data_IF_536472648522
#
_entry.id   IF_536472648522
#
_cell.length_a   1.000
_cell.length_b   1.000
_cell.length_c   1.000
_cell.angle_alpha   90.00
_cell.angle_beta   90.00
_cell.angle_gamma   90.00
#
_symmetry.space_group_name_H-M   'P 1'
#
loop_
_entity.id
_entity.type
_entity.pdbx_description
1 polymer ?
#
# COMPACT_ATOMS: atom_id res chain seq x y z
N UNK A 1 -26.88 5.38 -24.45
CA UNK A 1 -25.66 5.00 -23.19
C UNK A 1 -25.80 5.54 -22.04
N UNK A 2 -27.02 6.05 -21.45
CA UNK A 2 -27.56 6.35 -20.55
C UNK A 2 -27.02 6.94 -19.69
N UNK A 3 -26.33 6.70 -18.80
CA UNK A 3 -25.42 7.37 -18.14
C UNK A 3 -24.78 8.64 -18.60
N UNK A 4 -24.81 9.10 -20.04
CA UNK A 4 -24.53 10.38 -19.93
C UNK A 4 -25.95 11.27 -20.20
N UNK A 5 -27.12 10.74 -20.38
CA UNK A 5 -28.05 11.35 -20.20
C UNK A 5 -28.50 12.47 -19.15
N UNK A 6 -29.55 13.43 -18.91
CA UNK A 6 -29.96 14.36 -17.66
C UNK A 6 -31.00 13.52 -17.49
N UNK A 7 -31.56 13.68 -16.31
CA UNK A 7 -33.13 12.95 -15.98
C UNK A 7 -32.67 11.59 -15.11
N UNK A 8 -34.14 11.29 -15.39
CA UNK A 8 -34.95 9.96 -14.99
C UNK A 8 -33.78 8.88 -15.72
N UNK A 9 -33.48 9.08 -16.76
CA UNK A 9 -33.15 7.86 -17.25
C UNK A 9 -31.27 7.50 -16.81
N UNK A 10 -30.74 8.90 -16.47
CA UNK A 10 -29.15 8.59 -15.80
C UNK A 10 -29.91 7.91 -14.64
N UNK A 11 -30.51 8.32 -13.87
CA UNK A 11 -30.75 8.25 -12.29
C UNK A 11 -31.23 6.73 -12.22
N UNK A 12 -32.00 6.36 -13.23
CA UNK A 12 -32.01 4.66 -13.38
C UNK A 12 -31.43 3.57 -13.97
N UNK A 13 -30.33 4.47 -14.73
CA UNK A 13 -28.44 3.69 -15.38
C UNK A 13 -27.75 3.59 -14.23
N UNK A 14 -28.14 4.79 -13.56
CA UNK A 14 -26.59 4.94 -12.15
C UNK A 14 -27.14 3.65 -11.35
N UNK A 15 -28.58 3.58 -10.76
CA UNK A 15 -29.11 2.51 -9.81
C UNK A 15 -29.21 1.27 -10.51
N UNK A 16 -28.84 0.83 -11.48
CA UNK A 16 -28.71 -0.15 -12.23
C UNK A 16 -27.11 -0.91 -11.82
N UNK A 17 -26.16 0.23 -12.44
CA UNK A 17 -25.08 -0.17 -12.13
C UNK A 17 -24.71 -0.14 -10.93
N UNK A 18 -24.92 0.31 -9.92
CA UNK A 18 -24.95 0.37 -8.67
C UNK A 18 -24.95 -1.42 -7.99
N UNK A 19 -26.22 -1.69 -8.42
CA UNK A 19 -26.66 -2.73 -7.91
C UNK A 19 -25.58 -4.05 -8.67
N UNK A 20 -25.64 -4.07 -9.97
CA UNK A 20 -24.41 -4.71 -10.72
C UNK A 20 -23.76 -4.65 -10.05
N UNK A 21 -22.51 -3.26 -9.44
CA UNK A 21 -21.36 -3.08 -8.93
C UNK A 21 -21.50 -4.12 -7.19
N UNK A 22 -22.51 -3.58 -6.88
CA UNK A 22 -22.95 -4.58 -4.91
C UNK A 22 -22.82 -6.07 -5.13
N UNK A 23 -23.77 -6.51 -6.13
CA UNK A 23 -23.48 -7.91 -6.14
C UNK A 23 -22.31 -8.62 -6.84
N UNK A 24 -21.60 -7.31 -7.72
CA UNK A 24 -20.25 -8.22 -8.02
C UNK A 24 -18.77 -7.82 -6.80
N UNK A 25 -19.03 -6.95 -6.05
CA UNK A 25 -18.38 -6.57 -5.12
C UNK A 25 -18.60 -7.81 -3.52
N UNK A 26 -19.89 -8.24 -3.54
CA UNK A 26 -20.37 -9.32 -2.71
C UNK A 26 -19.89 -10.86 -3.02
N UNK A 27 -19.95 -10.40 -4.59
CA UNK A 27 -19.48 -12.06 -4.81
C UNK A 27 -17.44 -11.99 -4.89
N UNK A 28 -16.93 -10.69 -5.13
CA UNK A 28 -15.76 -10.63 -4.57
C UNK A 28 -15.18 -10.76 -3.17
N UNK A 29 -15.89 -10.28 -2.22
CA UNK A 29 -15.95 -10.00 -0.83
C UNK A 29 -15.84 -12.06 -0.39
N UNK A 30 -16.96 -12.63 -0.58
CA UNK A 30 -17.33 -13.99 0.08
C UNK A 30 -16.57 -15.07 -0.44
N UNK A 31 -15.68 -15.03 -1.64
CA UNK A 31 -14.27 -15.68 -2.39
C UNK A 31 -12.96 -15.02 -1.37
N UNK A 32 -13.19 -13.96 -1.07
CA UNK A 32 -11.47 -13.51 -0.22
C UNK A 32 -11.96 -13.75 0.99
N UNK A 33 -12.84 -14.48 1.67
CA UNK A 33 -13.26 -14.96 3.17
C UNK A 33 -11.61 -15.81 4.21
N UNK A 34 -11.04 -15.73 3.78
CA UNK A 34 -9.80 -16.66 4.81
C UNK A 34 -9.11 -15.24 5.32
N UNK A 35 -8.81 -14.20 4.80
CA UNK A 35 -8.03 -13.41 6.17
C UNK A 35 -8.65 -12.07 6.49
N UNK A 36 -9.85 -11.72 6.00
CA UNK A 36 -10.44 -10.34 6.28
C UNK A 36 -11.98 -10.54 7.16
N UNK A 37 -11.99 -12.11 7.56
CA UNK A 37 -13.39 -12.16 8.28
C UNK A 37 -14.06 -11.92 9.30
N UNK A 38 -12.57 -11.49 10.60
CA UNK A 38 -12.74 -10.13 11.47
C UNK A 38 -12.89 -8.87 11.78
N UNK A 39 -12.63 -8.37 9.98
CA UNK A 39 -12.59 -7.04 10.16
C UNK A 39 -14.01 -5.90 9.92
N UNK A 40 -15.05 -7.09 9.82
CA UNK A 40 -16.24 -6.74 8.90
C UNK A 40 -17.28 -6.54 9.94
N UNK A 41 -16.69 -6.02 11.22
CA UNK A 41 -17.91 -5.35 12.58
C UNK A 41 -19.93 -5.54 11.77
N UNK A 42 -19.56 -4.82 10.62
CA UNK A 42 -21.20 -4.48 10.26
C UNK A 42 -21.32 -5.08 8.72
N UNK A 43 -20.89 -6.37 9.08
CA UNK A 43 -20.99 -7.46 7.94
C UNK A 43 -20.37 -6.99 6.01
N UNK A 44 -20.38 -8.08 5.63
CA UNK A 44 -19.97 -7.73 3.61
C UNK A 44 -21.18 -7.06 3.62
N UNK A 45 -21.88 -7.01 3.41
CA UNK A 45 -23.06 -6.60 3.00
C UNK A 45 -23.19 -4.59 2.67
N UNK A 46 -23.38 -3.98 4.24
CA UNK A 46 -22.57 -2.85 4.32
C UNK A 46 -21.67 -1.89 3.42
N UNK A 47 -20.16 -3.12 3.59
CA UNK A 47 -19.41 -2.52 3.13
C UNK A 47 -19.24 -2.92 1.40
N UNK A 48 -20.48 -3.90 0.92
CA UNK A 48 -20.21 -3.90 -0.47
C UNK A 48 -21.81 -2.73 -1.15
N UNK A 49 -22.15 -2.42 -0.14
CA UNK A 49 -23.31 -1.26 -0.39
C UNK A 49 -22.83 0.11 -0.78
N UNK A 50 -21.27 0.42 0.64
CA UNK A 50 -20.73 2.00 0.68
C UNK A 50 -19.92 2.16 -0.71
N UNK A 51 -19.02 0.23 -1.28
CA UNK A 51 -18.31 0.72 -2.03
C UNK A 51 -18.96 0.79 -3.70
N UNK A 52 -20.09 -0.18 -3.29
CA UNK A 52 -20.82 -0.27 -5.06
C UNK A 52 -21.47 1.71 -5.29
N UNK A 53 -21.45 2.47 -4.09
CA UNK A 53 -22.03 3.85 -4.30
C UNK A 53 -20.92 4.53 -4.87
N UNK A 54 -19.68 4.55 -3.79
CA UNK A 54 -18.57 5.36 -4.35
C UNK A 54 -18.11 5.16 -5.68
N UNK A 55 -18.02 3.69 -6.49
CA UNK A 55 -17.76 3.04 -7.48
C UNK A 55 -18.79 3.44 -8.44
N UNK A 56 -19.79 3.42 -8.51
CA UNK A 56 -20.98 4.31 -9.30
C UNK A 56 -20.68 5.75 -8.90
N UNK A 57 -20.62 6.97 -8.52
CA UNK A 57 -20.17 8.05 -8.60
C UNK A 57 -18.58 8.66 -9.24
N UNK A 58 -17.65 7.54 -8.66
CA UNK A 58 -16.50 7.58 -9.43
C UNK A 58 -16.24 7.18 -11.13
N UNK A 59 -17.15 6.13 -11.92
CA UNK A 59 -17.20 5.42 -12.79
C UNK A 59 -18.06 7.07 -13.60
N UNK A 60 -19.52 7.36 -13.14
CA UNK A 60 -19.77 8.64 -13.56
C UNK A 60 -18.56 10.01 -14.17
N UNK A 61 -17.92 9.82 -12.99
CA UNK A 61 -17.02 10.83 -13.30
C UNK A 61 -16.05 10.41 -14.29
N UNK A 62 -15.78 9.09 -14.33
CA UNK A 62 -14.60 9.00 -15.73
C UNK A 62 -15.56 7.95 -16.59
N UNK A 63 -16.64 9.00 -17.03
CA UNK A 63 -16.97 7.90 -18.41
C UNK A 63 -16.57 8.49 -19.32
N UNK A 64 -15.49 9.67 -19.28
CA UNK A 64 -14.78 10.22 -21.02
C UNK A 64 -13.77 9.40 -20.69
N UNK A 65 -13.20 8.41 -19.88
CA UNK A 65 -12.44 8.11 -19.79
C UNK A 65 -12.19 6.90 -20.51
N UNK A 66 -13.27 6.08 -20.18
CA UNK A 66 -13.47 4.92 -20.91
C UNK A 66 -13.62 4.68 -22.51
N UNK A 67 -12.24 4.03 -22.88
CA UNK A 67 -11.91 4.12 -24.24
C UNK A 67 -13.00 3.26 -25.46
N UNK A 68 -13.43 2.06 -24.61
CA UNK A 68 -14.27 1.00 -25.00
C UNK A 68 -12.94 -0.34 -25.60
N UNK A 69 -11.77 -0.12 -25.17
CA UNK A 69 -10.63 -1.40 -25.32
C UNK A 69 -11.50 -2.83 -24.51
N UNK A 70 -12.59 -2.54 -23.60
CA UNK A 70 -13.18 -3.41 -23.21
C UNK A 70 -14.54 -3.37 -22.73
N UNK A 71 -15.37 -4.29 -22.66
CA UNK A 71 -16.99 -4.24 -22.45
C UNK A 71 -16.67 -3.09 -21.13
N UNK A 72 -18.25 -2.47 -21.01
CA UNK A 72 -18.27 -1.25 -20.07
C UNK A 72 -18.57 -2.02 -18.43
N UNK A 73 -19.05 -2.88 -18.85
CA UNK A 73 -18.74 -3.97 -17.02
C UNK A 73 -18.03 -3.83 -16.63
N UNK A 74 -16.79 -4.53 -17.43
CA UNK A 74 -15.45 -4.88 -16.98
C UNK A 74 -14.37 -3.82 -16.87
N UNK A 75 -14.40 -2.96 -17.37
CA UNK A 75 -14.47 -1.62 -17.11
C UNK A 75 -14.15 -1.04 -15.63
N UNK A 76 -16.04 -1.15 -15.18
CA UNK A 76 -16.54 -0.38 -13.97
C UNK A 76 -16.21 -1.50 -13.06
N UNK A 77 -15.78 -3.15 -13.03
CA UNK A 77 -15.46 -4.35 -12.25
C UNK A 77 -14.36 -3.71 -11.70
N UNK A 78 -13.27 -3.40 -12.52
CA UNK A 78 -12.09 -3.16 -12.55
C UNK A 78 -12.03 -1.77 -11.03
N UNK A 79 -12.19 -0.65 -11.34
CA UNK A 79 -12.79 0.28 -10.76
C UNK A 79 -13.61 0.02 -9.17
N UNK A 80 -14.22 -1.18 -9.06
CA UNK A 80 -15.25 -1.45 -7.96
C UNK A 80 -14.17 -2.62 -7.07
N UNK A 81 -13.43 -3.25 -7.81
CA UNK A 81 -12.60 -3.58 -7.23
C UNK A 81 -11.02 -2.90 -6.04
N UNK A 82 -10.79 -1.70 -7.34
CA UNK A 82 -10.01 -1.30 -6.76
C UNK A 82 -10.67 -0.20 -5.50
N UNK A 83 -11.88 0.11 -5.35
CA UNK A 83 -12.34 0.78 -4.49
C UNK A 83 -12.75 -0.41 -3.10
N UNK A 84 -13.04 -1.23 -3.57
CA UNK A 84 -13.18 -2.34 -2.03
C UNK A 84 -11.93 -2.52 -1.50
N UNK A 85 -10.78 -3.03 -2.61
CA UNK A 85 -9.57 -3.28 -1.96
C UNK A 85 -9.15 -1.88 -1.17
N UNK A 86 -8.94 -0.81 -1.36
CA UNK A 86 -8.70 0.20 -0.84
C UNK A 86 -9.59 0.34 0.89
N UNK A 87 -10.72 -0.39 0.66
CA UNK A 87 -11.17 0.30 1.79
C UNK A 87 -11.67 -0.84 2.79
N UNK A 88 -11.05 -2.28 2.06
CA UNK A 88 -10.59 -3.64 3.16
C UNK A 88 -9.38 -2.95 3.61
N UNK A 89 -8.50 -2.33 3.19
CA UNK A 89 -7.06 -2.21 3.60
C UNK A 89 -7.57 -0.76 4.75
N UNK A 90 -7.79 0.03 4.74
CA UNK A 90 -8.52 1.02 5.24
C UNK A 90 -8.95 1.06 6.83
N UNK A 91 -9.90 -0.29 6.82
CA UNK A 91 -10.65 -1.25 7.61
C UNK A 91 -9.58 -2.13 8.62
N UNK A 92 -8.78 -2.61 8.11
CA UNK A 92 -7.54 -3.32 8.25
C UNK A 92 -6.57 -2.76 8.87
N UNK A 93 -6.35 -1.03 8.79
CA UNK A 93 -5.31 -0.09 9.57
C UNK A 93 -6.26 0.10 10.95
N UNK A 94 -7.79 0.76 10.89
CA UNK A 94 -8.03 0.95 11.83
C UNK A 94 -8.33 -0.13 12.93
N UNK A 95 -8.71 -1.56 12.52
CA UNK A 95 -8.95 -2.67 13.39
C UNK A 95 -7.42 -2.80 14.47
N UNK A 96 -6.61 -2.07 13.14
CA UNK A 96 -5.04 -2.85 14.09
C UNK A 96 -4.69 -1.20 15.24
N UNK A 97 -5.02 0.04 14.64
CA UNK A 97 -5.17 0.96 15.45
C UNK A 97 -6.07 1.11 16.54
N UNK A 98 -7.27 0.30 17.00
CA UNK A 98 -8.23 0.60 18.23
C UNK A 98 -7.92 -0.23 19.22
N UNK A 99 -6.55 -0.50 19.26
CA UNK A 99 -5.72 -1.26 20.31
C UNK A 99 -6.01 0.30 21.17
N UNK A 100 -5.95 0.36 22.38
CA UNK A 100 -5.76 1.56 23.61
C UNK A 100 -3.84 1.72 23.27
N UNK A 101 -3.62 0.81 23.30
CA UNK A 101 -1.82 0.79 23.49
C UNK A 101 -1.30 1.04 22.41
N UNK A 102 -2.05 1.01 21.22
CA UNK A 102 -1.62 1.66 19.98
C UNK A 102 -2.00 2.78 19.50
N UNK A 103 -2.99 3.11 20.04
CA UNK A 103 -3.53 5.10 19.83
C UNK A 103 -2.26 5.86 19.73
N UNK A 104 -1.54 5.61 20.52
CA UNK A 104 -0.22 6.55 20.91
C UNK A 104 0.67 6.10 19.85
N UNK A 105 0.76 4.86 19.29
CA UNK A 105 1.29 4.96 18.01
C UNK A 105 0.54 4.74 16.93
N UNK A 106 -0.42 5.33 16.54
CA UNK A 106 -1.00 5.96 15.79
C UNK A 106 -0.45 7.12 14.77
N UNK A 107 0.04 7.97 15.68
CA UNK A 107 1.11 9.10 14.74
C UNK A 107 2.28 8.04 14.42
N UNK A 108 2.57 8.12 13.10
CA UNK A 108 3.54 7.01 12.78
C UNK A 108 4.98 7.48 13.34
N UNK A 109 5.33 5.95 13.95
CA UNK A 109 6.47 6.25 15.17
C UNK A 109 7.58 5.28 14.01
N UNK A 110 9.05 5.87 14.15
CA UNK A 110 10.07 5.28 13.63
C UNK A 110 10.52 3.85 14.04
N UNK A 111 10.41 3.32 13.12
CA UNK A 111 10.94 1.74 13.09
C UNK A 111 12.05 1.46 14.04
N UNK A 112 12.85 2.88 14.72
CA UNK A 112 14.15 2.22 15.83
C UNK A 112 13.35 2.27 16.78
N UNK A 113 11.87 2.84 16.93
CA UNK A 113 11.48 2.63 18.19
C UNK A 113 10.90 1.61 18.75
N UNK A 114 10.97 0.38 18.37
CA UNK A 114 10.50 -1.47 18.49
C UNK A 114 11.43 -1.78 17.41
N UNK A 115 12.69 -2.34 17.56
CA UNK A 115 13.30 -3.29 17.11
C UNK A 115 12.75 -4.68 17.27
N UNK A 116 12.28 -5.70 16.50
CA UNK A 116 11.71 -6.68 16.95
C UNK A 116 12.80 -7.50 17.40
N UNK A 117 12.40 -8.65 18.33
CA UNK A 117 13.52 -9.12 19.30
C UNK A 117 14.21 -10.39 18.16
N UNK A 118 15.30 -10.71 17.91
CA UNK A 118 16.40 -11.26 16.88
C UNK A 118 16.96 -10.95 15.41
N UNK A 119 17.29 -10.04 15.41
CA UNK A 119 17.78 -9.56 14.17
C UNK A 119 19.42 -10.29 14.56
N UNK A 120 19.79 -10.78 13.46
CA UNK A 120 21.65 -10.57 13.21
C UNK A 120 21.81 -9.59 12.82
N UNK A 121 24.00 -9.59 13.45
CA UNK A 121 24.61 -8.38 13.65
C UNK A 121 24.42 -7.55 12.30
N UNK A 122 24.61 -8.60 11.34
CA UNK A 122 24.65 -7.54 10.01
C UNK A 122 23.10 -7.01 9.35
N UNK A 123 22.37 -7.73 9.78
CA UNK A 123 20.84 -6.83 9.87
C UNK A 123 20.62 -5.82 10.63
N UNK A 124 21.10 -5.99 11.45
CA UNK A 124 21.11 -4.63 12.75
C UNK A 124 21.90 -3.27 12.10
N UNK A 125 23.07 -3.42 11.19
CA UNK A 125 24.15 -2.91 10.84
C UNK A 125 23.30 -2.55 9.72
N UNK A 126 22.52 -3.47 9.03
CA UNK A 126 21.88 -2.97 7.55
C UNK A 126 20.74 -1.73 7.99
N UNK A 127 20.14 -2.31 9.10
CA UNK A 127 18.81 -1.28 10.00
C UNK A 127 19.34 0.43 10.08
N UNK A 128 20.37 0.01 10.80
CA UNK A 128 21.01 1.48 11.64
C UNK A 128 21.40 2.06 10.20
N UNK A 129 22.09 1.78 9.15
CA UNK A 129 22.67 2.64 8.23
C UNK A 129 20.91 3.39 7.53
N UNK A 130 20.46 2.15 6.91
CA UNK A 130 18.75 2.25 6.42
C UNK A 130 17.99 3.84 7.23
N UNK A 131 18.23 3.18 8.45
CA UNK A 131 17.65 4.71 9.43
C UNK A 131 18.35 5.65 9.51
N UNK A 132 19.40 5.90 9.65
CA UNK A 132 20.45 7.26 8.96
C UNK A 132 20.30 8.02 8.32
N UNK A 133 20.28 7.06 7.20
CA UNK A 133 19.50 7.58 5.58
C UNK A 133 18.42 8.03 6.03
N UNK A 134 17.28 7.89 6.13
CA UNK A 134 15.99 8.74 6.55
C UNK A 134 15.90 9.60 7.39
N UNK A 135 16.80 9.86 8.33
CA UNK A 135 17.05 11.17 8.91
C UNK A 135 18.00 11.80 8.13
N UNK A 136 18.74 11.57 7.51
CA UNK A 136 19.66 12.61 7.10
C UNK A 136 19.53 12.91 5.68
N UNK A 137 18.93 12.10 4.59
CA UNK A 137 18.73 12.41 3.59
C UNK A 137 17.16 12.63 3.17
N UNK A 138 16.23 12.71 3.73
CA UNK A 138 14.64 13.09 3.60
C UNK A 138 14.53 14.32 4.59
N UNK A 139 13.92 15.16 3.86
CA UNK A 139 13.14 16.03 4.37
C UNK A 139 11.84 15.61 5.26
N UNK A 140 11.43 16.26 6.24
CA UNK A 140 10.55 15.92 7.53
C UNK A 140 9.29 15.15 6.97
N UNK A 141 8.46 16.33 6.03
CA UNK A 141 7.73 15.57 5.30
C UNK A 141 7.37 14.14 4.61
N UNK A 142 9.29 14.63 3.72
CA UNK A 142 9.20 13.02 3.28
C UNK A 142 9.34 12.10 3.88
N UNK A 143 10.10 11.85 5.22
CA UNK A 143 10.20 11.03 6.18
C UNK A 143 8.91 10.54 6.62
N UNK A 144 7.93 11.29 7.10
CA UNK A 144 6.70 11.02 7.90
C UNK A 144 6.03 10.46 7.03
N UNK A 145 6.21 10.56 5.56
CA UNK A 145 4.96 10.13 4.45
C UNK A 145 5.37 8.55 4.30
N UNK A 146 6.34 8.18 4.11
CA UNK A 146 7.32 7.82 3.74
C UNK A 146 7.30 6.53 4.89
N UNK A 147 7.53 7.03 5.92
CA UNK A 147 7.16 6.24 7.34
C UNK A 147 5.82 5.74 7.57
N UNK A 148 4.43 6.55 7.17
CA UNK A 148 3.25 6.32 7.59
C UNK A 148 2.83 4.85 6.34
N UNK A 149 3.64 5.23 4.83
CA UNK A 149 2.74 4.31 3.96
C UNK A 149 3.66 2.95 4.38
N UNK A 150 5.11 3.04 3.95
CA UNK A 150 5.63 1.64 3.85
C UNK A 150 6.21 1.17 4.93
N UNK A 151 6.13 1.61 6.01
CA UNK A 151 6.53 0.77 7.15
C UNK A 151 5.12 0.37 7.91
N UNK A 152 4.26 1.65 8.46
CA UNK A 152 3.11 1.27 8.96
C UNK A 152 1.66 0.99 8.27
N UNK A 153 2.14 0.83 6.75
CA UNK A 153 1.18 0.24 6.15
C UNK A 153 -0.12 1.14 5.78
N UNK A 154 0.04 1.96 6.22
CA UNK A 154 -0.92 3.40 6.01
C UNK A 154 -1.43 3.52 4.89
N UNK A 155 -2.93 3.56 4.55
CA UNK A 155 -3.38 3.61 3.35
C UNK A 155 -2.89 5.39 2.48
N UNK A 156 -2.51 5.46 1.41
CA UNK A 156 -2.18 6.55 0.86
C UNK A 156 -3.48 7.60 0.66
N UNK A 157 -4.37 7.12 0.85
CA UNK A 157 -5.59 8.11 1.11
C UNK A 157 -5.64 8.97 2.30
N UNK A 158 -5.61 8.28 3.82
CA UNK A 158 -5.24 8.09 4.87
C UNK A 158 -3.91 9.48 5.58
N UNK A 159 -3.15 8.74 4.30
CA UNK A 159 -1.67 9.54 5.09
C UNK A 159 -2.09 10.97 4.01
N UNK A 160 -2.56 11.08 2.90
CA UNK A 160 -2.90 12.50 2.04
C UNK A 160 -3.90 13.59 3.19
N UNK A 161 -4.78 12.67 4.05
CA UNK A 161 -5.78 13.40 4.91
C UNK A 161 -4.55 13.81 6.19
N UNK A 162 -4.36 13.19 6.68
CA UNK A 162 -3.51 13.49 7.92
C UNK A 162 -2.34 14.14 7.70
N UNK A 163 -1.65 14.29 6.48
CA UNK A 163 -0.63 15.40 6.24
C UNK A 163 -1.02 16.55 5.32
N UNK A 164 -2.38 16.35 5.30
CA UNK A 164 -3.11 17.79 4.83
C UNK A 164 -2.90 18.03 3.06
N UNK A 165 -2.65 16.70 2.51
CA UNK A 165 -2.22 16.96 1.12
C UNK A 165 -3.24 16.47 0.54
N UNK A 166 -3.20 16.31 -1.06
CA UNK A 166 -3.72 15.42 -1.95
C UNK A 166 -3.03 14.05 -2.75
N UNK A 167 -3.63 13.16 -3.21
CA UNK A 167 -2.83 11.63 -3.42
C UNK A 167 -1.74 11.85 -4.32
N UNK A 168 -1.85 12.96 -5.70
CA UNK A 168 -0.62 13.17 -6.29
C UNK A 168 0.35 14.31 -5.96
N UNK A 169 0.49 15.00 -4.97
CA UNK A 169 1.28 15.18 -4.11
C UNK A 169 1.64 14.89 -3.36
N UNK A 170 0.69 13.76 -2.49
CA UNK A 170 1.74 12.64 -1.86
C UNK A 170 2.62 11.29 -2.79
N UNK A 171 1.75 10.82 -3.61
CA UNK A 171 2.62 10.05 -5.00
C UNK A 171 3.71 10.52 -4.93
N UNK A 172 3.78 12.15 -5.79
CA UNK A 172 5.26 12.85 -6.14
C UNK A 172 6.42 12.53 -4.79
N UNK A 173 5.55 13.01 -3.95
CA UNK A 173 6.89 13.20 -2.61
C UNK A 173 6.99 11.71 -2.01
N UNK A 174 6.72 10.71 -1.89
CA UNK A 174 7.01 9.24 -1.95
C UNK A 174 7.87 9.15 -2.97
N UNK A 175 7.75 8.95 -3.86
CA UNK A 175 8.50 8.85 -5.40
C UNK A 175 9.80 9.23 -5.43
N UNK A 176 10.32 10.75 -4.74
CA UNK A 176 11.08 11.59 -4.68
C UNK A 176 11.76 11.12 -3.21
N UNK A 177 11.21 10.86 -2.26
CA UNK A 177 11.94 10.33 -0.69
C UNK A 177 12.74 9.16 -1.23
N UNK A 178 11.95 7.68 -2.25
CA UNK A 178 12.82 6.78 -2.65
C UNK A 178 13.82 6.87 -3.33
N UNK A 179 13.46 8.01 -4.55
CA UNK A 179 14.70 8.38 -5.27
C UNK A 179 16.13 9.02 -4.50
N UNK A 180 15.73 9.58 -3.25
CA UNK A 180 17.16 10.07 -2.59
C UNK A 180 17.42 9.34 -1.74
N UNK A 181 16.69 8.20 -1.10
CA UNK A 181 17.04 7.09 -0.37
C UNK A 181 18.01 6.30 -1.27
N UNK A 182 17.81 5.97 -2.63
CA UNK A 182 18.41 5.46 -3.90
C UNK A 182 20.22 5.81 -3.83
N UNK A 183 19.77 7.32 -4.05
CA UNK A 183 20.79 7.65 -4.22
C UNK A 183 21.70 7.99 -2.93
N UNK A 184 21.55 8.16 -2.13
CA UNK A 184 22.05 8.08 -0.44
C UNK A 184 22.83 6.41 -0.39
N UNK A 185 21.99 5.75 -0.90
CA UNK A 185 22.61 4.18 -0.07
C UNK A 185 23.46 3.80 -1.47
N UNK A 186 23.61 4.36 -3.18
CA UNK A 186 24.69 4.21 -3.85
C UNK A 186 26.10 4.73 -3.38
N UNK A 187 25.65 6.44 -2.66
CA UNK A 187 26.90 6.89 -2.09
C UNK A 187 27.33 6.17 -0.95
N UNK A 188 26.79 5.32 -0.03
CA UNK A 188 27.64 4.45 0.74
C UNK A 188 28.19 2.95 0.60
N UNK A 189 28.17 2.97 -1.01
CA UNK A 189 28.63 1.90 -1.88
C UNK A 189 27.78 0.65 -1.83
N UNK A 190 26.35 0.71 -1.35
CA UNK A 190 24.85 -0.46 -1.30
C UNK A 190 24.15 -0.36 -2.18
N UNK A 191 23.55 -1.11 -3.02
CA UNK A 191 22.82 -0.65 -3.75
C UNK A 191 21.42 -1.73 -2.87
N UNK A 192 20.22 -1.25 -3.09
CA UNK A 192 19.02 -1.46 -2.63
C UNK A 192 18.65 -2.91 -2.85
N UNK A 193 19.06 -3.75 -3.69
CA UNK A 193 19.20 -5.03 -4.15
C UNK A 193 19.94 -6.33 -2.68
N UNK A 194 21.23 -5.26 -2.48
CA UNK A 194 21.94 -5.99 -1.75
C UNK A 194 20.98 -6.01 -0.34
N UNK A 195 21.16 -4.77 0.27
CA UNK A 195 20.08 -4.13 1.09
C UNK A 195 18.57 -5.19 1.20
N UNK A 196 18.51 -5.73 0.60
CA UNK A 196 17.06 -6.25 0.67
C UNK A 196 17.53 -7.52 0.70
N UNK A 197 18.72 -8.22 0.17
CA UNK A 197 19.07 -9.56 0.23
C UNK A 197 19.68 -10.13 2.09
N UNK A 198 20.25 -8.86 2.58
CA UNK A 198 20.39 -8.90 3.96
C UNK A 198 19.48 -8.97 4.67
N UNK A 199 17.84 -9.27 4.30
CA UNK A 199 16.34 -9.12 4.96
C UNK A 199 15.97 -10.39 4.27
N UNK A 200 15.70 -10.73 3.11
CA UNK A 200 15.50 -11.83 2.33
C UNK A 200 16.20 -13.83 3.01
N UNK A 201 17.52 -13.26 3.39
CA UNK A 201 18.19 -14.43 3.27
C UNK A 201 17.93 -15.61 4.63
N UNK A 202 17.02 -17.09 4.56
CA UNK A 202 16.79 -17.86 5.23
C UNK A 202 18.03 -18.18 5.64
N UNK A 203 18.10 -18.26 7.14
CA UNK A 203 18.92 -18.34 8.13
C UNK A 203 20.42 -19.35 7.93
N UNK A 204 20.36 -20.57 6.75
CA UNK A 204 20.99 -21.36 6.70
C UNK A 204 21.57 -21.73 5.60
N UNK A 205 21.59 -20.61 4.90
CA UNK A 205 22.63 -20.86 3.33
C UNK A 205 23.88 -20.04 3.50
N UNK A 206 24.45 -19.78 4.57
CA UNK A 206 25.60 -19.32 5.09
C UNK A 206 27.33 -19.83 4.80
N UNK A 207 26.98 -21.13 4.22
CA UNK A 207 28.75 -22.14 4.30
C UNK A 207 28.78 -21.84 2.75
N UNK A 208 28.17 -21.19 1.82
CA UNK A 208 28.52 -21.39 0.42
C UNK A 208 29.44 -19.92 -0.31
N UNK A 209 29.03 -18.93 0.61
CA UNK A 209 29.83 -17.66 0.12
C UNK A 209 31.64 -17.48 0.32
N UNK A 210 31.45 -18.58 1.60
CA UNK A 210 33.40 -18.14 2.59
C UNK A 210 34.20 -18.74 1.59
N UNK A 211 33.48 -19.56 1.13
CA UNK A 211 34.42 -21.07 0.60
C UNK A 211 34.77 -20.47 -0.98
N UNK A 212 34.30 -19.43 -1.39
CA UNK A 212 34.23 -19.46 -3.04
C UNK A 212 35.03 -17.53 -3.33
N UNK A 213 35.56 -17.20 -1.74
CA UNK A 213 36.92 -16.39 -1.73
C UNK A 213 38.14 -16.72 -1.64
N UNK A 214 38.35 -18.13 -1.66
CA UNK A 214 39.61 -18.12 -1.36
C UNK A 214 40.40 -19.46 -2.71
N UNK A 215 39.56 -19.30 -3.58
CA UNK A 215 40.00 -20.34 -4.86
C UNK A 215 39.95 -19.37 -6.33
N UNK A 216 40.44 -18.38 -6.03
CA UNK A 216 40.48 -17.29 -7.51
C UNK A 216 42.48 -16.28 -6.99
N UNK A 217 43.13 -16.69 -6.13
CA UNK A 217 44.31 -16.47 -6.18
C UNK A 217 44.94 -17.82 -5.94
N UNK A 218 45.17 -18.72 -6.52
CA UNK A 218 46.78 -19.97 -6.29
C UNK A 218 46.58 -20.09 -8.11
N UNK A 219 47.25 -18.82 -8.84
CA UNK A 219 48.20 -19.69 -9.64
C UNK A 219 49.59 -18.63 -9.68
N UNK A 220 50.82 -19.17 -9.19
CA UNK A 220 51.83 -18.36 -8.26
C UNK A 220 51.75 -18.41 -7.15
#
# INVERSE_FOLDING_TARGET
MSLRETGQSQENAVKELRQLLRRAILNFLSRKRAPNAGLLNHGYEDVAEDCAQESAFLIQSKLDQFRGDSEFTTWAYSIAIRVTLNELRRRRWQASAADPARLGDAMPHWPIDNPGPERSLEQQQAWAMLSELIETALTPLQRKALIAHAFQEMPLDLVAEWLGTNRNSLYKLIHDARKRLKAALLSRGVTHRELIATFDMPRQSRSYLEDGKNSLFQDV
#
